data_IF_323689895958
#
_entry.id   IF_323689895958
#
_cell.length_a   1.000
_cell.length_b   1.000
_cell.length_c   1.000
_cell.angle_alpha   90.00
_cell.angle_beta   90.00
_cell.angle_gamma   90.00
#
_symmetry.space_group_name_H-M   'P 1'
#
loop_
_entity.id
_entity.type
_entity.pdbx_description
1 polymer ?
#
# COMPACT_ATOMS: atom_id res chain seq x y z
N UNK A 1 6.37 -4.72 -21.18
CA UNK A 1 6.60 -5.92 -20.57
C UNK A 1 5.36 -7.51 -20.91
N UNK A 2 6.29 -8.63 -20.67
CA UNK A 2 5.54 -9.76 -21.29
C UNK A 2 4.25 -9.56 -20.01
N UNK A 3 3.22 -9.33 -19.90
CA UNK A 3 2.25 -9.99 -18.93
C UNK A 3 2.65 -11.27 -18.28
N UNK A 4 2.72 -11.52 -17.23
CA UNK A 4 2.52 -12.54 -15.98
C UNK A 4 1.57 -13.10 -16.43
N UNK A 5 1.77 -14.47 -16.64
CA UNK A 5 1.19 -15.87 -16.42
C UNK A 5 0.36 -15.43 -16.07
N UNK A 6 -0.17 -14.78 -15.02
CA UNK A 6 -1.19 -14.88 -13.86
C UNK A 6 -2.15 -13.82 -14.61
N UNK A 7 -1.71 -12.69 -15.44
CA UNK A 7 -2.29 -11.70 -15.50
C UNK A 7 -2.65 -11.71 -17.11
N UNK A 8 -2.43 -13.14 -18.12
CA UNK A 8 -2.99 -13.26 -19.68
C UNK A 8 -4.67 -13.26 -19.34
N UNK A 9 -5.26 -12.43 -19.88
CA UNK A 9 -6.45 -12.31 -20.30
C UNK A 9 -7.19 -11.51 -19.08
N UNK A 10 -6.96 -11.69 -18.06
CA UNK A 10 -8.09 -11.17 -16.81
C UNK A 10 -8.04 -9.41 -16.86
N UNK A 11 -9.39 -9.48 -17.28
CA UNK A 11 -9.45 -8.09 -17.02
C UNK A 11 -10.44 -7.43 -15.50
N UNK A 12 -9.63 -6.81 -15.07
CA UNK A 12 -9.65 -6.04 -13.21
C UNK A 12 -9.88 -4.67 -13.36
N UNK A 13 -10.85 -4.26 -12.47
CA UNK A 13 -10.86 -2.67 -11.86
C UNK A 13 -10.46 -2.57 -10.53
N UNK A 14 -10.81 -3.37 -9.82
CA UNK A 14 -10.53 -3.18 -7.90
C UNK A 14 -9.21 -4.12 -8.02
N UNK A 15 -8.96 -4.39 -6.64
CA UNK A 15 -7.91 -4.93 -5.77
C UNK A 15 -8.70 -5.90 -5.50
N UNK A 16 -9.87 -6.05 -5.18
CA UNK A 16 -11.06 -7.42 -4.33
C UNK A 16 -11.54 -8.26 -5.93
N UNK A 17 -11.77 -7.62 -7.32
CA UNK A 17 -11.66 -8.42 -8.13
C UNK A 17 -10.09 -9.14 -8.58
N UNK A 18 -8.89 -8.33 -8.73
CA UNK A 18 -7.98 -9.55 -8.41
C UNK A 18 -7.42 -10.27 -8.16
N UNK A 19 -7.92 -10.26 -6.85
CA UNK A 19 -7.62 -11.33 -5.62
C UNK A 19 -8.64 -12.60 -5.79
N UNK A 20 -9.97 -12.06 -6.22
CA UNK A 20 -11.27 -13.34 -7.13
C UNK A 20 -10.53 -13.96 -8.04
N UNK A 21 -9.89 -12.77 -8.85
CA UNK A 21 -9.21 -13.43 -10.20
C UNK A 21 -8.06 -14.51 -10.10
N UNK A 22 -7.26 -13.99 -9.51
CA UNK A 22 -6.18 -14.58 -8.92
C UNK A 22 -6.08 -15.83 -7.97
N UNK A 23 -7.15 -15.61 -7.06
CA UNK A 23 -7.21 -16.42 -5.84
C UNK A 23 -6.13 -16.59 -5.02
N UNK A 24 -5.68 -15.57 -4.68
CA UNK A 24 -4.46 -15.06 -3.74
C UNK A 24 -4.15 -13.68 -3.38
N UNK A 25 -3.67 -13.20 -2.58
CA UNK A 25 -3.73 -11.68 -2.11
C UNK A 25 -2.46 -11.25 -2.41
N UNK A 26 -2.15 -10.17 -2.43
CA UNK A 26 -0.81 -9.63 -2.87
C UNK A 26 -0.27 -9.97 -1.69
N UNK A 27 1.20 -10.26 -2.35
CA UNK A 27 2.42 -10.28 -0.89
C UNK A 27 3.84 -9.56 -1.46
N UNK A 28 4.86 -9.30 -0.51
CA UNK A 28 5.94 -8.81 -0.72
C UNK A 28 6.74 -9.65 -2.06
N UNK A 29 6.27 -11.10 -2.21
CA UNK A 29 6.73 -11.72 -3.46
C UNK A 29 6.04 -12.23 -4.32
N UNK A 30 4.56 -11.36 -4.50
CA UNK A 30 3.96 -11.62 -5.87
C UNK A 30 2.76 -10.15 -5.85
N UNK A 31 3.73 -9.36 -6.16
CA UNK A 31 3.11 -7.98 -6.26
C UNK A 31 2.26 -7.68 -7.31
N UNK A 32 1.69 -8.52 -7.85
CA UNK A 32 0.64 -7.95 -8.76
C UNK A 32 -0.80 -6.71 -8.59
N UNK A 33 -0.30 -6.56 -7.74
CA UNK A 33 -1.55 -5.64 -7.25
C UNK A 33 -0.35 -3.70 -7.92
N UNK A 34 0.72 -3.43 -8.09
CA UNK A 34 1.51 -3.15 -8.29
C UNK A 34 1.80 -3.10 -9.73
N UNK A 35 1.90 -3.82 -10.64
CA UNK A 35 1.87 -4.39 -12.04
C UNK A 35 0.66 -3.92 -12.51
N UNK A 36 -0.47 -4.49 -12.08
CA UNK A 36 -2.21 -4.20 -12.52
C UNK A 36 -2.33 -2.77 -12.63
N UNK A 37 -2.74 -2.21 -11.27
CA UNK A 37 -2.97 -0.87 -10.48
C UNK A 37 -2.48 0.20 -11.04
N UNK A 38 -0.96 0.23 -11.02
CA UNK A 38 -0.26 1.36 -11.40
C UNK A 38 0.63 1.27 -12.39
N UNK A 39 1.42 0.15 -12.48
CA UNK A 39 2.69 0.10 -13.74
C UNK A 39 1.59 0.37 -15.04
N UNK A 40 1.29 -0.47 -14.77
CA UNK A 40 0.55 -1.14 -16.67
C UNK A 40 -0.48 0.45 -17.25
N UNK A 41 -1.73 0.63 -16.03
CA UNK A 41 -1.90 1.74 -16.66
C UNK A 41 -1.29 3.29 -16.52
N UNK A 42 -0.53 3.47 -15.95
CA UNK A 42 0.53 4.62 -16.27
C UNK A 42 1.47 4.25 -17.59
N UNK A 43 2.10 3.15 -17.65
CA UNK A 43 2.83 2.93 -19.33
C UNK A 43 1.98 3.20 -20.22
N UNK A 44 0.58 3.10 -20.53
CA UNK A 44 -0.25 2.45 -21.10
C UNK A 44 -0.57 4.22 -21.31
N UNK A 45 -0.68 4.76 -20.46
CA UNK A 45 -1.11 6.69 -20.78
C UNK A 45 0.36 6.86 -21.25
N UNK A 46 1.02 6.91 -20.60
CA UNK A 46 2.79 7.64 -21.11
C UNK A 46 3.15 7.25 -22.22
N UNK A 47 3.05 6.08 -22.82
CA UNK A 47 2.81 5.33 -24.22
C UNK A 47 1.77 6.15 -25.74
N UNK A 48 1.30 7.28 -24.88
CA UNK A 48 -0.22 7.42 -25.65
C UNK A 48 0.85 9.22 -25.48
N UNK A 49 1.39 9.94 -24.99
CA UNK A 49 1.86 10.63 -25.28
C UNK A 49 3.34 11.03 -26.24
N UNK A 50 3.31 12.14 -26.55
CA UNK A 50 4.55 12.47 -27.11
C UNK A 50 5.32 12.32 -26.34
N UNK A 51 6.82 12.72 -26.42
CA UNK A 51 7.94 13.49 -25.27
C UNK A 51 7.73 14.08 -24.22
N UNK A 52 7.73 13.55 -22.88
CA UNK A 52 7.18 14.29 -21.98
C UNK A 52 8.22 13.99 -20.49
N UNK A 53 7.76 15.09 -19.32
CA UNK A 53 8.99 14.49 -18.54
C UNK A 53 7.50 14.28 -17.30
N UNK A 54 8.37 13.17 -16.46
CA UNK A 54 7.67 12.48 -15.83
C UNK A 54 8.56 12.89 -14.00
N UNK A 55 7.64 13.73 -13.34
CA UNK A 55 8.24 13.56 -11.69
C UNK A 55 7.53 12.63 -11.01
N UNK A 56 8.80 12.13 -10.28
CA UNK A 56 8.66 11.02 -9.65
C UNK A 56 9.03 11.61 -7.99
N UNK A 57 7.79 11.53 -6.79
CA UNK A 57 8.24 11.90 -5.67
C UNK A 57 9.12 11.37 -4.67
N UNK A 58 10.13 11.06 -5.44
CA UNK A 58 11.48 10.43 -4.18
C UNK A 58 11.17 11.67 -3.38
N UNK A 59 12.05 11.24 -1.89
CA UNK A 59 12.53 12.52 -1.18
C UNK A 59 14.05 12.02 -1.29
N UNK A 60 14.94 12.90 -0.25
CA UNK A 60 16.43 12.85 -0.12
C UNK A 60 17.15 11.38 0.44
N UNK A 61 15.67 10.89 1.17
CA UNK A 61 16.09 9.82 1.85
C UNK A 61 15.61 8.49 0.94
N UNK A 62 15.10 8.62 0.03
CA UNK A 62 14.61 7.71 -0.63
C UNK A 62 15.98 7.67 -2.36
N UNK A 63 16.81 6.86 -1.92
CA UNK A 63 17.48 6.61 -3.38
C UNK A 63 17.21 6.20 -4.28
N UNK A 64 17.17 7.29 -5.65
CA UNK A 64 16.51 6.58 -6.88
C UNK A 64 17.14 5.15 -7.29
N UNK A 65 18.54 5.09 -7.19
CA UNK A 65 19.44 3.99 -8.00
C UNK A 65 18.68 2.30 -6.84
N UNK A 66 18.51 3.08 -5.59
CA UNK A 66 17.54 1.53 -4.84
C UNK A 66 16.24 1.64 -5.05
N UNK A 67 15.80 2.51 -5.12
CA UNK A 67 14.07 2.73 -5.59
C UNK A 67 13.86 1.14 -6.46
N UNK A 68 13.38 0.50 -6.83
CA UNK A 68 13.01 -0.65 -8.34
C UNK A 68 11.76 0.74 -8.82
N UNK A 69 12.29 1.30 -9.69
CA UNK A 69 11.21 2.44 -10.25
C UNK A 69 10.54 1.83 -11.15
N UNK A 70 10.45 0.17 -11.12
CA UNK A 70 9.66 -0.19 -11.96
C UNK A 70 10.42 -0.42 -14.04
N UNK A 71 9.29 -0.64 -14.49
CA UNK A 71 10.37 -1.07 -16.59
C UNK A 71 9.63 0.93 -16.54
N UNK A 72 9.67 1.52 -15.98
CA UNK A 72 9.35 3.46 -16.87
C UNK A 72 10.28 4.04 -17.18
N UNK A 73 11.88 3.26 -17.11
CA UNK A 73 12.80 3.79 -17.76
C UNK A 73 13.81 3.34 -18.75
N UNK A 74 12.21 2.26 -19.27
CA UNK A 74 12.02 2.21 -20.82
C UNK A 74 11.81 2.68 -21.78
N UNK A 75 10.66 3.40 -21.39
CA UNK A 75 10.34 4.62 -21.93
C UNK A 75 10.92 5.40 -23.08
N UNK A 76 11.18 4.63 -24.24
CA UNK A 76 11.99 6.24 -24.85
C UNK A 76 11.37 7.58 -25.14
N UNK A 77 10.11 7.74 -25.02
CA UNK A 77 9.86 9.26 -25.08
C UNK A 77 9.06 10.06 -23.58
N UNK A 78 9.77 9.09 -22.42
CA UNK A 78 9.51 9.76 -21.45
C UNK A 78 10.95 10.04 -20.17
N UNK A 79 11.20 11.38 -20.39
CA UNK A 79 12.14 11.33 -18.93
C UNK A 79 11.91 11.59 -17.98
N UNK A 80 12.67 10.96 -16.80
CA UNK A 80 12.12 11.32 -15.26
C UNK A 80 13.20 11.93 -14.49
N UNK A 81 12.43 12.43 -13.84
CA UNK A 81 12.74 13.76 -12.84
C UNK A 81 12.67 13.82 -11.29
N UNK A 82 13.20 13.44 -10.63
CA UNK A 82 13.00 13.33 -8.72
C UNK A 82 13.55 14.76 -7.98
N UNK A 83 12.47 15.72 -8.37
CA UNK A 83 12.67 17.35 -8.07
C UNK A 83 13.19 17.23 -6.20
N UNK A 84 12.54 16.58 -5.65
CA UNK A 84 12.27 16.29 -4.13
C UNK A 84 13.77 15.15 -4.09
N UNK A 85 14.41 14.47 -4.60
CA UNK A 85 15.62 13.89 -4.12
C UNK A 85 16.63 15.27 -4.86
N UNK A 86 16.49 15.49 -6.19
CA UNK A 86 17.84 16.42 -6.75
C UNK A 86 17.61 17.91 -5.60
N UNK A 87 16.93 18.38 -5.00
CA UNK A 87 16.68 19.39 -4.24
C UNK A 87 16.99 19.19 -3.14
N UNK A 88 17.37 18.00 -2.35
CA UNK A 88 17.96 17.66 -1.08
C UNK A 88 16.51 17.45 -0.27
N UNK A 89 15.67 17.42 -0.81
CA UNK A 89 14.20 17.23 0.53
C UNK A 89 14.18 15.98 0.79
N UNK A 90 14.24 16.40 2.15
CA UNK A 90 14.34 15.30 3.19
C UNK A 90 12.06 15.17 3.13
N UNK A 91 12.19 14.06 4.15
CA UNK A 91 10.62 13.89 4.63
C UNK A 91 9.97 14.90 5.53
N UNK A 92 10.52 15.61 6.34
CA UNK A 92 10.29 16.33 7.72
C UNK A 92 10.09 17.98 6.32
N UNK A 93 11.13 18.21 5.46
CA UNK A 93 11.19 19.36 4.75
C UNK A 93 9.78 19.32 3.51
N UNK A 94 9.46 18.04 3.08
CA UNK A 94 8.19 17.77 2.71
C UNK A 94 7.06 18.03 3.63
N UNK A 95 6.96 17.50 4.55
CA UNK A 95 5.74 17.99 5.22
C UNK A 95 5.81 18.87 5.77
N UNK A 96 6.35 19.68 6.02
CA UNK A 96 6.96 21.34 6.59
C UNK A 96 6.15 21.86 5.23
N UNK A 97 6.62 22.14 3.43
CA UNK A 97 6.15 22.44 2.47
C UNK A 97 4.85 22.10 2.24
N UNK A 98 4.17 20.72 2.67
CA UNK A 98 3.03 20.57 2.47
C UNK A 98 2.07 21.72 3.81
N UNK A 99 2.67 21.45 4.96
CA UNK A 99 2.16 22.56 5.90
C UNK A 99 1.83 23.73 5.73
N UNK A 100 2.94 24.47 5.32
CA UNK A 100 3.06 25.97 5.14
C UNK A 100 2.30 26.08 3.71
N UNK A 101 1.72 25.71 2.99
CA UNK A 101 1.04 25.83 2.07
C UNK A 101 -0.53 25.38 2.11
N UNK A 102 -1.06 24.59 3.10
CA UNK A 102 -2.42 24.32 3.59
C UNK A 102 -2.80 22.99 2.78
N UNK A 103 -1.85 22.56 2.37
CA UNK A 103 -1.72 21.17 1.48
C UNK A 103 -1.73 19.59 2.38
N UNK A 104 -2.11 19.70 3.86
CA UNK A 104 -1.83 19.05 4.41
C UNK A 104 -2.80 17.48 3.78
N UNK A 105 -1.69 16.46 3.58
CA UNK A 105 -2.31 15.40 3.38
C UNK A 105 -3.33 14.57 4.53
N UNK A 106 -5.20 14.95 4.01
CA UNK A 106 -5.44 14.28 5.22
C UNK A 106 -5.77 12.74 4.65
N UNK A 107 -5.28 11.47 5.34
CA UNK A 107 -4.96 10.41 5.59
C UNK A 107 -6.06 9.76 6.42
N UNK A 108 -6.97 9.02 6.13
CA UNK A 108 -8.06 8.25 7.47
C UNK A 108 -6.54 7.82 8.85
N UNK A 109 -7.65 8.14 9.65
CA UNK A 109 -7.30 8.21 11.46
C UNK A 109 -6.11 6.90 11.72
N UNK A 110 -6.36 5.70 10.84
CA UNK A 110 -5.83 4.63 10.75
C UNK A 110 -4.54 4.27 10.16
N UNK A 111 -4.04 5.45 9.39
CA UNK A 111 -3.18 5.34 7.82
C UNK A 111 -1.98 5.59 8.59
N UNK A 112 -0.55 5.69 8.40
CA UNK A 112 0.25 6.36 8.44
C UNK A 112 0.64 7.16 7.17
N UNK A 113 0.35 7.10 6.08
CA UNK A 113 0.38 7.49 4.91
C UNK A 113 -0.43 6.75 3.62
N UNK A 114 -0.45 7.62 2.68
CA UNK A 114 -1.34 6.96 1.49
C UNK A 114 -1.02 6.18 1.38
N UNK A 115 -2.17 4.66 0.88
CA UNK A 115 -2.22 3.14 0.41
C UNK A 115 -2.85 2.85 0.02
N UNK A 116 -3.32 1.40 -0.45
CA UNK A 116 -4.14 0.78 -0.12
C UNK A 116 -4.55 0.05 0.54
N UNK A 117 -6.16 -0.15 0.65
CA UNK A 117 -7.06 -0.84 2.26
C UNK A 117 -6.33 -1.69 2.20
N UNK A 118 -5.79 -2.59 1.94
CA UNK A 118 -5.19 -3.75 2.48
C UNK A 118 -3.96 -4.29 1.87
N UNK A 119 -3.15 -3.29 2.21
CA UNK A 119 -1.77 -3.47 1.41
C UNK A 119 -0.72 -4.32 2.86
N UNK A 120 -0.12 -5.53 2.45
CA UNK A 120 0.94 -6.05 2.86
C UNK A 120 2.09 -5.92 3.66
N UNK A 121 2.28 -4.11 2.91
CA UNK A 121 3.56 -3.32 3.89
C UNK A 121 3.13 -2.23 5.03
N UNK A 122 1.07 -2.60 5.30
CA UNK A 122 0.86 -2.03 6.43
C UNK A 122 1.41 -2.55 7.99
N UNK A 123 1.73 -1.90 9.55
CA UNK A 123 2.26 -2.34 10.08
C UNK A 123 0.86 -3.06 10.59
N UNK A 124 0.85 -3.90 11.74
CA UNK A 124 -0.08 -4.77 12.54
C UNK A 124 -1.01 -3.81 13.00
N UNK A 125 0.00 -2.78 13.93
CA UNK A 125 -0.56 -1.41 14.60
C UNK A 125 -1.78 -1.23 13.31
N UNK A 126 -1.36 -0.54 12.18
CA UNK A 126 -2.32 -0.10 11.33
C UNK A 126 -3.57 -1.01 10.79
N UNK A 127 -3.43 -2.02 10.89
CA UNK A 127 -4.40 -3.00 10.90
C UNK A 127 -5.35 -3.37 12.10
N UNK A 128 -4.75 -2.93 13.30
CA UNK A 128 -5.47 -3.15 14.98
C UNK A 128 -6.11 -1.85 14.67
N UNK A 129 -5.74 -0.46 13.99
CA UNK A 129 -6.52 0.99 14.01
C UNK A 129 -7.23 0.41 13.04
N UNK A 130 -7.06 -0.79 11.86
CA UNK A 130 -8.46 -0.44 11.04
C UNK A 130 -9.58 -1.19 11.71
N UNK A 131 -9.25 -2.45 12.35
CA UNK A 131 -10.21 -3.02 13.20
C UNK A 131 -11.09 -1.84 13.87
N UNK A 132 -10.67 -1.37 14.73
CA UNK A 132 -11.07 -0.47 15.85
C UNK A 132 -11.62 0.92 15.06
N UNK A 133 -11.54 1.42 13.95
CA UNK A 133 -11.63 3.13 13.58
C UNK A 133 -12.82 2.75 12.07
N UNK A 134 -12.36 1.21 11.35
CA UNK A 134 -12.99 1.04 10.25
C UNK A 134 -13.54 -0.52 9.76
N UNK A 135 -14.35 -0.92 10.78
CA UNK A 135 -14.44 -2.39 10.64
C UNK A 135 -14.89 -2.55 9.39
N UNK A 136 -16.05 -1.72 8.82
CA UNK A 136 -16.53 -1.97 7.85
C UNK A 136 -15.74 -2.29 6.50
N UNK A 137 -14.64 -1.88 6.28
CA UNK A 137 -13.22 -1.55 5.57
C UNK A 137 -11.98 -2.64 5.87
N UNK A 138 -12.01 -3.36 7.58
CA UNK A 138 -11.53 -4.60 8.42
C UNK A 138 -12.14 -5.48 7.83
N UNK A 139 -13.82 -5.57 7.86
CA UNK A 139 -14.05 -7.03 7.56
C UNK A 139 -14.54 -7.32 5.70
N UNK A 140 -14.14 -6.23 5.21
CA UNK A 140 -14.06 -6.82 3.58
C UNK A 140 -12.56 -7.43 3.56
N UNK A 141 -11.73 -6.99 4.13
CA UNK A 141 -10.38 -7.54 4.15
C UNK A 141 -10.11 -9.22 4.47
N UNK A 142 -11.22 -9.41 5.38
CA UNK A 142 -11.34 -10.07 6.47
C UNK A 142 -11.84 -11.61 5.46
N UNK A 143 -13.01 -11.07 4.81
CA UNK A 143 -13.81 -11.51 3.81
C UNK A 143 -13.11 -12.24 2.57
N UNK A 144 -12.25 -10.90 1.95
CA UNK A 144 -11.43 -11.86 0.86
C UNK A 144 -10.25 -12.59 1.29
N UNK A 145 -9.81 -12.72 2.73
CA UNK A 145 -8.39 -13.73 3.07
C UNK A 145 -9.09 -14.62 3.38
N UNK A 146 -10.15 -14.68 3.95
CA UNK A 146 -11.11 -16.42 4.31
C UNK A 146 -11.26 -16.94 2.51
N UNK A 147 -11.85 -15.97 1.94
CA UNK A 147 -12.28 -16.48 0.55
C UNK A 147 -11.16 -17.16 -0.30
N UNK A 148 -10.07 -16.67 -0.04
CA UNK A 148 -8.56 -17.31 -0.53
C UNK A 148 -8.19 -18.45 0.18
N UNK A 149 -8.56 -18.29 1.53
CA UNK A 149 -8.47 -19.82 2.05
C UNK A 149 -8.80 -20.99 2.13
N UNK A 150 -10.01 -20.47 1.69
CA UNK A 150 -11.08 -21.64 1.30
C UNK A 150 -11.23 -22.15 0.16
N UNK A 151 -10.94 -21.37 -1.14
CA UNK A 151 -10.65 -21.78 -2.69
C UNK A 151 -9.73 -22.55 -2.57
N UNK A 152 -8.44 -22.23 -1.83
CA UNK A 152 -7.02 -23.11 -2.26
C UNK A 152 -6.50 -23.72 -1.14
N UNK A 153 -7.43 -24.13 -0.35
CA UNK A 153 -7.45 -25.31 0.60
C UNK A 153 -5.95 -25.07 1.42
N UNK A 154 -5.61 -23.99 1.68
CA UNK A 154 -4.39 -23.46 2.03
C UNK A 154 -4.24 -22.01 3.21
N UNK A 155 -3.79 -22.06 4.25
CA UNK A 155 -3.24 -21.23 5.52
C UNK A 155 -3.06 -20.17 4.46
N UNK A 156 -3.26 -19.01 4.24
CA UNK A 156 -2.82 -17.10 3.71
C UNK A 156 -3.01 -16.28 4.61
N UNK A 157 -2.58 -15.70 4.67
CA UNK A 157 -2.48 -14.36 5.79
C UNK A 157 -1.85 -12.77 4.36
N UNK A 158 -2.34 -11.88 5.05
CA UNK A 158 -2.21 -10.96 3.96
C UNK A 158 -0.88 -9.93 5.01
N UNK A 159 -0.34 -10.56 6.36
CA UNK A 159 0.82 -10.18 7.51
C UNK A 159 1.03 -11.25 7.05
N UNK A 160 2.53 -11.33 6.93
CA UNK A 160 3.48 -12.60 7.75
C UNK A 160 3.00 -13.30 9.00
N UNK A 161 2.43 -14.46 8.81
CA UNK A 161 2.02 -15.04 10.16
C UNK A 161 0.80 -14.50 11.17
N UNK A 162 0.24 -13.63 10.03
CA UNK A 162 -1.06 -12.61 10.68
C UNK A 162 -1.98 -12.88 10.27
N UNK A 163 -3.31 -13.17 10.64
CA UNK A 163 -4.61 -13.35 9.91
C UNK A 163 -5.28 -11.71 10.15
N UNK A 164 -6.16 -11.68 9.49
CA UNK A 164 -7.47 -10.61 10.04
C UNK A 164 -8.36 -11.69 11.09
N UNK A 165 -8.28 -12.73 11.12
CA UNK A 165 -8.92 -13.34 12.63
C UNK A 165 -7.89 -13.27 13.88
N UNK A 166 -7.22 -13.39 13.70
CA UNK A 166 -5.72 -13.20 14.46
C UNK A 166 -5.60 -11.63 15.01
N UNK A 167 -5.60 -10.52 14.55
CA UNK A 167 -5.65 -8.81 14.56
C UNK A 167 -6.95 -8.84 15.66
N UNK A 168 -8.25 -9.64 14.94
CA UNK A 168 -9.64 -9.29 15.44
C UNK A 168 -9.52 -9.94 17.15
N UNK A 169 -8.90 -11.25 17.36
CA UNK A 169 -9.36 -11.36 18.33
C UNK A 169 -8.12 -10.90 19.46
N UNK A 170 -7.03 -10.72 18.83
CA UNK A 170 -6.11 -9.99 19.69
C UNK A 170 -6.52 -8.36 20.52
N UNK A 171 -7.48 -8.01 19.24
CA UNK A 171 -7.90 -6.29 20.05
C UNK A 171 -8.78 -6.47 20.86
N UNK A 172 -9.56 -7.62 20.68
CA UNK A 172 -10.78 -8.42 21.70
C UNK A 172 -10.63 -8.30 23.10
N UNK A 173 -9.02 -8.75 23.07
CA UNK A 173 -8.64 -9.35 24.20
C UNK A 173 -8.27 -8.11 24.91
N UNK A 174 -7.18 -7.12 23.70
CA UNK A 174 -6.42 -5.44 24.52
C UNK A 174 -8.20 -4.91 25.22
N UNK A 175 -9.08 -4.90 23.91
CA UNK A 175 -10.78 -4.13 24.69
C UNK A 175 -10.95 -4.73 26.01
N UNK A 176 -11.03 -5.94 26.06
CA UNK A 176 -11.23 -6.75 27.53
C UNK A 176 -10.58 -6.31 28.68
N UNK A 177 -9.35 -6.29 28.06
CA UNK A 177 -7.98 -5.56 29.73
C UNK A 177 -8.22 -4.20 29.50
N UNK A 178 -8.48 -3.44 29.02
CA UNK A 178 -8.32 -1.75 29.12
C UNK A 178 -9.53 -1.17 28.06
N UNK A 179 -10.72 -1.74 28.18
CA UNK A 179 -11.41 -0.82 27.41
C UNK A 179 -11.63 -0.51 26.06
N UNK A 180 -12.45 -0.46 25.02
CA UNK A 180 -12.25 -0.06 23.74
C UNK A 180 -11.48 1.40 23.54
N UNK A 181 -11.65 2.43 24.37
CA UNK A 181 -11.59 3.92 24.56
C UNK A 181 -9.75 3.75 24.39
N UNK A 182 -9.26 2.86 25.57
CA UNK A 182 -7.83 2.87 25.94
C UNK A 182 -7.14 1.63 24.75
N UNK A 183 -7.62 0.88 24.08
CA UNK A 183 -6.92 0.65 22.60
C UNK A 183 -6.74 1.10 21.80
N UNK A 184 -7.94 2.12 21.21
CA UNK A 184 -8.03 2.85 20.39
C UNK A 184 -6.87 4.66 20.76
N UNK A 185 -6.68 5.19 21.91
CA UNK A 185 -5.73 6.05 22.22
C UNK A 185 -4.82 5.69 22.69
N UNK A 186 -4.18 4.05 22.43
CA UNK A 186 -3.15 3.60 21.94
C UNK A 186 -2.28 3.23 20.49
N UNK A 187 -3.73 2.76 19.66
CA UNK A 187 -2.88 2.35 18.24
C UNK A 187 -3.11 3.80 17.47
N UNK A 188 -4.06 4.51 17.46
CA UNK A 188 -3.79 5.99 16.87
C UNK A 188 -2.80 6.56 16.35
N UNK A 189 -2.08 6.92 17.09
CA UNK A 189 -0.94 7.28 17.43
C UNK A 189 0.24 6.00 16.49
N UNK A 190 0.30 5.14 17.13
CA UNK A 190 1.29 4.00 16.67
C UNK A 190 0.69 4.00 14.98
N UNK A 191 -0.64 3.73 14.66
CA UNK A 191 -0.74 3.92 13.11
C UNK A 191 -0.11 5.25 12.32
N UNK A 192 -0.04 5.70 12.74
CA UNK A 192 0.36 7.28 12.41
C UNK A 192 2.16 7.27 11.92
N UNK A 193 2.86 6.58 13.24
CA UNK A 193 4.22 7.00 13.47
C UNK A 193 5.19 5.87 12.47
N UNK A 194 4.64 4.59 12.04
CA UNK A 194 5.16 4.29 11.06
C UNK A 194 5.81 4.47 9.68
N UNK A 195 6.52 5.26 9.64
CA UNK A 195 7.36 5.80 8.48
C UNK A 195 7.24 4.75 7.00
N UNK A 196 6.74 4.52 6.17
CA UNK A 196 6.96 2.99 4.95
C UNK A 196 9.06 3.32 5.16
N UNK A 197 9.57 2.72 5.10
CA UNK A 197 10.64 2.30 5.31
C UNK A 197 11.08 1.81 3.59
N UNK A 198 12.42 2.07 3.54
CA UNK A 198 12.67 1.83 1.58
C UNK A 198 12.19 0.74 1.01
N UNK A 199 11.30 -0.50 2.14
CA UNK A 199 10.66 -1.45 1.65
C UNK A 199 9.34 -1.36 0.60
N UNK A 200 8.87 -0.09 0.95
CA UNK A 200 7.54 0.10 0.50
C UNK A 200 7.77 0.10 -1.31
N UNK A 201 9.00 0.33 -1.73
CA UNK A 201 9.07 0.52 -3.14
C UNK A 201 10.21 -0.36 -4.31
N UNK A 202 10.05 -1.60 -3.40
CA UNK A 202 10.76 -2.86 -3.64
C UNK A 202 10.02 -3.54 -4.20
#
# INVERSE_FOLDING_TARGET
>A
IKPSPITKGVQVSTLSEGIKAFSFMPSPNSRYCTSLFKIIPIEAFLKKQGECEVFIGLNADEEPGKVRIGNYEKLKNVKYRYPLYEDGYDRTDCESLLTSNGLHPNFPVYMSRGGCKFCFYKSKAEYKALYLLDRETFQEGWDLEKWVQDKRKKYFSILPNTTFAKIANEVEEEIKNWGEQGVIDFYRPQAKTKVCGVFCHR
#
